data_IF_874572092641
#
_entry.id   IF_874572092641
#
_cell.length_a   1.000
_cell.length_b   1.000
_cell.length_c   1.000
_cell.angle_alpha   90.00
_cell.angle_beta   90.00
_cell.angle_gamma   90.00
#
_symmetry.space_group_name_H-M   'P 1'
#
loop_
_entity.id
_entity.type
_entity.pdbx_description
1 polymer ?
#
# COMPACT_ATOMS: atom_id res chain seq x y z
N UNK A 1 31.84 29.05 0.67
CA UNK A 1 31.89 27.85 0.54
C UNK A 1 30.88 26.84 -0.48
N UNK A 2 31.46 26.00 -1.46
CA UNK A 2 31.17 25.17 -2.18
C UNK A 2 30.36 24.29 -1.83
N UNK A 3 29.07 23.81 -2.51
CA UNK A 3 28.40 23.17 -2.05
C UNK A 3 28.42 21.71 -2.80
N UNK A 4 29.16 20.55 -1.78
CA UNK A 4 29.53 19.28 -2.37
C UNK A 4 28.22 18.72 -3.10
N UNK A 5 28.67 18.06 -4.41
CA UNK A 5 27.53 17.54 -4.29
C UNK A 5 26.92 16.39 -3.87
N UNK A 6 25.66 16.28 -3.91
CA UNK A 6 24.39 15.11 -3.63
C UNK A 6 25.16 13.80 -3.65
N UNK A 7 25.02 12.98 -2.10
CA UNK A 7 25.50 11.85 -2.75
C UNK A 7 24.68 10.73 -2.91
N UNK A 8 25.28 10.59 -4.22
CA UNK A 8 24.34 8.82 -5.01
C UNK A 8 24.37 7.42 -4.43
N UNK A 9 22.82 6.88 -4.12
CA UNK A 9 23.18 5.87 -3.29
C UNK A 9 23.15 4.66 -4.43
N UNK A 10 23.26 3.41 -4.51
CA UNK A 10 23.36 2.97 -5.18
C UNK A 10 21.98 2.33 -5.77
N UNK A 11 21.82 1.67 -6.86
CA UNK A 11 20.62 0.74 -6.81
C UNK A 11 19.91 -0.24 -6.14
N UNK A 12 18.64 0.17 -5.80
CA UNK A 12 18.30 -1.11 -4.74
C UNK A 12 18.25 -2.87 -5.97
N UNK A 13 18.48 -3.55 -4.94
CA UNK A 13 19.32 -4.80 -4.97
C UNK A 13 17.92 -5.69 -5.43
N UNK A 14 16.51 -5.55 -4.70
CA UNK A 14 15.23 -5.92 -4.39
C UNK A 14 14.34 -5.37 -4.38
N UNK A 15 13.00 -5.40 -5.20
CA UNK A 15 12.16 -4.99 -4.79
C UNK A 15 10.93 -5.64 -4.81
N UNK A 16 10.21 -5.23 -3.24
CA UNK A 16 9.19 -6.43 -2.26
C UNK A 16 7.69 -5.53 -2.72
N UNK A 17 6.81 -6.33 -2.99
CA UNK A 17 5.21 -5.70 -3.02
C UNK A 17 4.67 -6.55 -1.72
N UNK A 18 3.81 -5.43 -1.19
CA UNK A 18 3.39 -5.81 0.26
C UNK A 18 1.68 -5.67 0.13
N UNK A 19 0.91 -6.50 0.07
CA UNK A 19 -0.33 -6.40 0.23
C UNK A 19 -0.97 -6.20 1.79
N UNK A 20 -1.69 -5.33 2.10
CA UNK A 20 -1.94 -4.92 3.73
C UNK A 20 -3.28 -4.81 3.35
N UNK A 21 -3.31 -4.77 4.76
CA UNK A 21 -5.35 -4.20 4.99
C UNK A 21 -5.40 -3.26 6.14
N UNK A 22 -6.72 -2.74 6.08
CA UNK A 22 -6.41 -1.19 6.65
C UNK A 22 -8.15 -1.61 7.95
N UNK A 23 -8.19 -1.86 8.51
CA UNK A 23 -9.76 -2.40 9.10
C UNK A 23 -9.89 -1.42 10.59
N UNK A 24 -10.83 -1.72 11.39
CA UNK A 24 -11.37 -1.15 12.22
C UNK A 24 -11.12 0.27 12.56
N UNK A 25 -11.06 1.01 13.45
CA UNK A 25 -10.20 2.47 13.59
C UNK A 25 -9.07 2.61 12.91
N UNK A 26 -8.86 1.94 12.42
CA UNK A 26 -7.54 2.93 10.98
C UNK A 26 -7.91 2.84 10.10
N UNK A 27 -8.86 2.43 9.74
CA UNK A 27 -9.53 3.06 8.57
C UNK A 27 -9.98 4.61 8.44
N UNK A 28 -9.68 5.38 9.62
CA UNK A 28 -10.33 6.63 9.79
C UNK A 28 -9.12 7.12 9.95
N UNK A 29 -7.66 6.61 9.51
CA UNK A 29 -6.44 7.28 8.86
C UNK A 29 -6.15 8.10 7.61
N UNK A 30 -5.74 9.32 7.36
CA UNK A 30 -5.19 9.54 6.22
C UNK A 30 -4.37 8.86 5.66
N UNK A 31 -3.68 8.57 3.90
CA UNK A 31 -2.92 7.97 3.35
C UNK A 31 -1.23 8.30 4.29
N UNK A 32 -1.64 9.91 4.42
CA UNK A 32 -0.33 10.45 4.66
C UNK A 32 -0.29 9.94 6.47
N UNK A 33 -0.64 9.61 7.50
CA UNK A 33 -0.79 8.91 8.47
C UNK A 33 -0.46 7.63 8.70
N UNK A 34 -0.98 6.56 7.89
CA UNK A 34 -0.62 5.16 7.16
C UNK A 34 1.22 5.51 6.58
N UNK A 35 1.30 6.05 5.42
CA UNK A 35 2.62 6.75 5.29
C UNK A 35 3.83 6.36 6.16
N UNK A 36 2.94 7.84 7.37
CA UNK A 36 4.18 7.72 8.45
C UNK A 36 4.61 6.34 9.52
N UNK A 37 2.97 5.97 9.37
CA UNK A 37 3.48 4.50 10.52
C UNK A 37 4.03 3.81 9.90
N UNK A 38 4.04 3.46 8.38
CA UNK A 38 4.38 2.10 7.92
C UNK A 38 6.16 2.80 7.77
N UNK A 39 6.62 4.06 7.27
CA UNK A 39 7.91 4.47 7.38
C UNK A 39 8.46 4.30 8.81
N UNK A 40 8.04 4.62 9.62
CA UNK A 40 8.10 4.29 11.31
C UNK A 40 8.09 2.74 11.31
N UNK A 41 7.33 1.42 10.79
CA UNK A 41 7.34 0.23 10.96
C UNK A 41 8.69 -0.45 9.90
N UNK A 42 8.97 0.40 8.89
CA UNK A 42 10.57 -0.20 8.45
C UNK A 42 11.26 0.27 9.24
N UNK A 43 11.37 1.38 10.12
CA UNK A 43 12.67 1.51 10.37
C UNK A 43 12.92 1.03 11.78
N UNK A 44 11.77 1.13 12.62
CA UNK A 44 11.99 -0.16 13.89
C UNK A 44 12.24 -1.59 13.40
N UNK A 45 11.42 -2.48 12.34
CA UNK A 45 11.83 -3.49 12.31
C UNK A 45 13.79 -3.76 11.33
N UNK A 46 14.00 -2.79 11.49
CA UNK A 46 15.52 -2.13 10.91
C UNK A 46 15.42 -3.04 9.12
N UNK A 47 14.45 -3.20 8.31
CA UNK A 47 14.25 -3.26 7.32
C UNK A 47 15.68 -2.92 6.22
N UNK A 48 16.48 -3.07 5.98
CA UNK A 48 17.58 -3.07 5.02
C UNK A 48 16.67 -2.10 3.46
N UNK A 49 16.28 -1.10 3.55
CA UNK A 49 15.59 0.06 2.67
C UNK A 49 16.93 0.55 1.75
N UNK A 50 16.44 0.71 0.30
CA UNK A 50 17.35 1.12 -0.74
C UNK A 50 16.45 2.81 -0.34
N UNK A 51 17.60 3.76 -0.73
CA UNK A 51 17.26 5.46 -0.32
C UNK A 51 17.56 6.00 -1.71
N UNK A 52 16.53 6.96 -1.73
CA UNK A 52 16.92 7.99 -2.72
C UNK A 52 18.56 8.54 -2.80
N UNK A 53 18.65 9.45 -4.32
CA UNK A 53 19.69 10.07 -4.19
C UNK A 53 20.00 11.46 -3.76
N UNK A 54 20.36 12.20 -3.10
CA UNK A 54 20.20 13.80 -3.10
C UNK A 54 20.59 14.26 -1.43
N UNK A 55 20.33 15.56 -1.51
CA UNK A 55 20.48 15.96 -0.17
C UNK A 55 19.32 15.65 1.06
N UNK A 56 18.29 14.93 0.32
CA UNK A 56 17.62 14.66 1.67
C UNK A 56 17.19 13.34 1.31
N UNK A 57 18.10 12.01 1.57
CA UNK A 57 17.39 10.99 1.15
C UNK A 57 16.59 10.71 1.92
N UNK A 58 15.63 9.46 1.50
CA UNK A 58 14.28 8.58 2.33
C UNK A 58 14.11 7.54 1.72
N UNK A 59 13.66 6.75 2.15
CA UNK A 59 13.17 5.11 1.66
C UNK A 59 12.39 4.89 1.08
N UNK A 60 13.47 4.20 -0.29
CA UNK A 60 12.10 4.46 -1.13
C UNK A 60 11.04 2.87 -1.01
N UNK A 61 9.82 4.01 -1.37
CA UNK A 61 8.56 3.15 -0.79
C UNK A 61 7.66 3.88 -2.20
N UNK A 62 6.88 3.03 -2.77
CA UNK A 62 6.13 3.61 -3.73
C UNK A 62 4.43 3.10 -3.45
N UNK A 63 3.70 3.95 -3.27
CA UNK A 63 2.24 3.13 -2.82
C UNK A 63 1.73 3.43 -3.82
N UNK A 64 0.48 2.66 -4.72
CA UNK A 64 -0.48 2.06 -5.31
C UNK A 64 -1.60 2.53 -4.72
N UNK A 65 -2.49 4.08 -5.02
CA UNK A 65 -3.68 4.77 -4.73
C UNK A 65 -3.64 4.64 -3.50
N UNK A 66 -4.77 4.93 -2.94
CA UNK A 66 -5.19 4.69 -1.47
C UNK A 66 -6.99 4.77 -1.17
N UNK A 67 -7.44 3.54 -0.15
CA UNK A 67 -9.06 3.94 -0.15
C UNK A 67 -9.27 5.37 0.53
N UNK A 68 -10.08 5.88 0.31
CA UNK A 68 -10.71 6.81 0.80
C UNK A 68 -10.86 7.06 2.33
N UNK A 69 -10.41 7.91 3.16
CA UNK A 69 -10.79 7.57 4.63
C UNK A 69 -12.06 7.51 5.23
N UNK A 70 -12.54 6.41 5.56
CA UNK A 70 -13.42 6.15 6.15
C UNK A 70 -13.77 5.09 5.75
N UNK A 71 -13.34 4.39 4.68
CA UNK A 71 -13.45 2.83 4.39
C UNK A 71 -12.75 1.84 4.93
N UNK A 72 -12.84 0.71 5.14
CA UNK A 72 -12.05 -0.66 5.52
C UNK A 72 -11.08 -0.70 4.16
N UNK A 73 -10.00 -1.61 4.20
CA UNK A 73 -9.68 -1.99 2.80
C UNK A 73 -8.97 -3.60 3.25
N UNK A 74 -9.33 -4.56 2.33
CA UNK A 74 -8.50 -5.33 2.14
C UNK A 74 -7.29 -5.68 1.52
N UNK A 75 -7.40 -4.62 0.64
CA UNK A 75 -6.64 -4.72 -0.59
C UNK A 75 -5.66 -3.33 -1.36
N UNK A 76 -5.15 -2.98 0.02
CA UNK A 76 -4.24 -1.81 -0.39
C UNK A 76 -3.01 -2.72 -0.70
N UNK A 77 -2.40 -1.48 -1.72
CA UNK A 77 -0.69 -1.87 -2.10
C UNK A 77 -0.02 -0.94 -2.11
N UNK A 78 1.26 -1.41 -2.09
CA UNK A 78 2.63 -0.57 -2.16
C UNK A 78 3.92 -1.81 -2.14
N UNK A 79 4.87 -0.83 -2.84
CA UNK A 79 6.36 -1.33 -3.05
C UNK A 79 7.32 -0.68 -2.68
N UNK A 80 8.28 -1.69 -1.50
CA UNK A 80 9.39 -1.24 -0.93
C UNK A 80 10.38 -1.85 -2.28
N UNK A 81 11.72 -0.85 -2.03
CA UNK A 81 13.04 -1.36 -2.88
C UNK A 81 14.22 -1.68 -1.59
N UNK A 82 15.67 -2.51 -1.44
CA UNK A 82 16.09 -2.90 -0.80
C UNK A 82 17.28 -2.53 -1.51
N UNK A 83 17.81 -2.58 -0.46
CA UNK A 83 19.44 -2.35 -0.30
C UNK A 83 20.44 -3.88 -0.73
N UNK A 84 19.35 -4.62 0.00
CA UNK A 84 19.87 -6.18 0.39
C UNK A 84 18.61 -7.26 0.14
N UNK A 85 19.52 -8.50 -0.41
CA UNK A 85 17.91 -9.34 -0.74
C UNK A 85 17.67 -10.03 0.65
N UNK A 86 16.74 -10.23 0.67
CA UNK A 86 15.76 -10.95 1.83
C UNK A 86 14.62 -11.51 1.62
N UNK A 87 14.63 -12.47 2.42
CA UNK A 87 13.72 -13.49 2.33
C UNK A 87 12.19 -12.45 2.29
N UNK A 88 11.16 -12.59 1.53
CA UNK A 88 9.73 -12.04 1.75
C UNK A 88 8.77 -12.53 3.14
N UNK A 89 8.89 -13.66 3.36
CA UNK A 89 8.63 -14.15 4.45
C UNK A 89 8.96 -13.48 5.95
N UNK A 90 9.99 -13.11 5.86
CA UNK A 90 10.97 -12.51 6.94
C UNK A 90 10.50 -11.29 7.09
N UNK A 91 10.14 -10.67 6.06
CA UNK A 91 10.11 -9.28 5.56
C UNK A 91 8.24 -8.84 6.23
N UNK A 92 7.91 -10.33 6.08
CA UNK A 92 6.50 -9.92 6.59
C UNK A 92 6.12 -9.96 7.88
N UNK A 93 7.12 -10.92 8.50
CA UNK A 93 6.82 -11.09 10.03
C UNK A 93 7.28 -9.46 11.12
N UNK A 94 8.41 -9.33 9.97
CA UNK A 94 9.19 -8.23 10.69
C UNK A 94 8.25 -7.00 10.51
N UNK A 95 7.15 -6.64 9.34
CA UNK A 95 6.01 -5.72 9.03
C UNK A 95 4.89 -5.91 10.34
N UNK A 96 4.63 -7.24 10.18
CA UNK A 96 3.46 -7.18 10.98
C UNK A 96 3.37 -7.04 13.09
N UNK A 97 4.85 -7.22 12.79
CA UNK A 97 5.27 -7.15 14.18
C UNK A 97 5.25 -5.70 14.36
N UNK A 98 5.76 -5.15 13.71
CA UNK A 98 6.09 -3.59 13.53
C UNK A 98 4.73 -2.39 13.41
N UNK A 99 3.79 -3.11 12.63
CA UNK A 99 3.15 -2.26 12.15
C UNK A 99 1.50 -2.17 13.59
N UNK A 100 0.64 -0.81 13.79
CA UNK A 100 -0.26 -1.12 14.82
C UNK A 100 -1.24 -2.21 14.57
N UNK A 101 -2.09 -2.53 15.18
CA UNK A 101 -3.14 -3.27 15.19
C UNK A 101 -4.15 -2.85 14.00
N UNK A 102 -5.35 -3.27 13.16
CA UNK A 102 -5.73 -3.00 12.25
C UNK A 102 -4.96 -2.31 11.15
N UNK A 103 -3.48 -2.30 11.07
CA UNK A 103 -2.67 -2.41 9.56
C UNK A 103 -1.59 -4.04 9.53
N UNK A 104 -3.07 -4.66 8.91
CA UNK A 104 -2.28 -5.82 9.00
C UNK A 104 -1.92 -6.22 7.36
N UNK A 105 -0.45 -6.89 7.49
CA UNK A 105 0.71 -7.32 6.33
C UNK A 105 -0.19 -8.67 5.99
N UNK A 106 -0.99 -8.59 4.75
CA UNK A 106 -1.57 -10.45 4.18
C UNK A 106 -0.83 -10.51 2.90
N UNK A 107 0.60 -10.28 2.59
CA UNK A 107 1.10 -11.03 1.61
C UNK A 107 2.62 -10.21 1.60
N UNK A 108 3.65 -10.70 1.65
CA UNK A 108 4.82 -9.99 1.11
C UNK A 108 5.28 -11.12 -0.23
N UNK A 109 5.37 -10.18 -1.42
CA UNK A 109 6.18 -10.90 -2.39
C UNK A 109 7.15 -10.35 -3.48
N UNK A 110 8.46 -10.95 -3.62
CA UNK A 110 9.01 -10.77 -4.81
C UNK A 110 8.36 -9.92 -6.00
N UNK A 111 8.84 -8.98 -6.35
CA UNK A 111 8.47 -8.51 -7.46
C UNK A 111 9.02 -8.79 -8.75
N UNK A 112 10.38 -9.47 -8.86
CA UNK A 112 10.73 -10.82 -9.69
C UNK A 112 10.15 -11.65 -9.92
N UNK A 113 8.78 -12.15 -9.19
CA UNK A 113 8.02 -13.34 -9.47
C UNK A 113 6.86 -13.01 -9.79
N UNK A 114 6.34 -11.62 -10.23
CA UNK A 114 5.47 -11.29 -10.88
C UNK A 114 5.99 -10.76 -11.98
N UNK A 115 4.67 -10.95 -13.26
CA UNK A 115 5.09 -10.33 -14.07
C UNK A 115 5.56 -8.74 -14.52
N UNK A 116 6.27 -7.59 -15.70
CA UNK A 116 6.82 -7.34 -15.25
C UNK A 116 5.49 -5.55 -15.58
N UNK A 117 5.97 -4.67 -14.97
CA UNK A 117 5.25 -3.36 -14.82
C UNK A 117 4.98 -2.86 -13.73
N UNK A 118 4.80 -1.73 -13.53
CA UNK A 118 4.64 -0.79 -12.24
C UNK A 118 3.46 -1.18 -11.31
N UNK A 119 4.05 -1.11 -10.01
CA UNK A 119 2.54 -1.77 -9.29
C UNK A 119 1.22 -0.82 -9.80
N UNK A 120 1.49 0.14 -9.91
CA UNK A 120 -0.27 0.72 -10.35
C UNK A 120 -0.53 0.51 -11.54
N UNK A 121 -0.08 0.34 -12.86
CA UNK A 121 -0.02 -0.49 -14.03
C UNK A 121 -1.21 -1.68 -13.43
N UNK A 122 -0.72 -2.96 -12.60
CA UNK A 122 -1.43 -3.65 -12.18
C UNK A 122 -2.67 -3.71 -11.40
N UNK A 123 -2.96 -2.66 -11.32
CA UNK A 123 -4.42 -2.30 -10.20
C UNK A 123 -5.52 -1.75 -11.78
N UNK A 124 -5.96 -2.51 -11.97
CA UNK A 124 -7.16 -2.84 -12.96
C UNK A 124 -8.71 -2.86 -12.29
N UNK A 125 -9.01 -3.00 -10.98
CA UNK A 125 -10.16 -3.31 -10.82
C UNK A 125 -10.11 -2.81 -9.38
N UNK A 126 -11.41 -1.98 -8.72
CA UNK A 126 -11.46 -2.16 -7.27
C UNK A 126 -12.95 -3.08 -6.85
N UNK A 127 -13.13 -3.75 -6.07
CA UNK A 127 -14.23 -4.66 -5.24
C UNK A 127 -14.60 -3.79 -4.35
N UNK A 128 -15.67 -2.98 -4.50
CA UNK A 128 -16.82 -2.63 -3.15
C UNK A 128 -17.81 -3.55 -2.59
N UNK A 129 -17.79 -3.27 -0.74
CA UNK A 129 -18.78 -4.03 -0.43
C UNK A 129 -19.64 -3.24 0.90
N UNK A 130 -20.77 -2.39 0.38
CA UNK A 130 -21.31 -1.73 0.61
C UNK A 130 -22.62 -2.36 1.29
N UNK A 131 -22.36 -2.06 2.63
CA UNK A 131 -24.42 -2.57 3.40
C UNK A 131 -24.91 -0.98 3.65
N UNK A 132 -26.30 -1.47 2.76
CA UNK A 132 -27.36 0.00 2.75
C UNK A 132 -28.10 -0.53 4.01
N UNK A 133 -28.61 -1.15 4.51
CA UNK A 133 -29.53 -2.04 5.74
C UNK A 133 -30.73 -1.83 4.84
N UNK A 134 -31.15 -2.08 3.38
CA UNK A 134 -32.29 -2.62 2.25
C UNK A 134 -31.95 -3.52 2.20
N UNK A 135 -33.76 -4.51 2.06
CA UNK A 135 -34.06 -5.25 1.96
C UNK A 135 -33.22 -5.72 0.21
N UNK A 136 -33.10 -7.03 0.41
CA UNK A 136 -32.27 -7.76 -0.78
C UNK A 136 -33.08 -7.52 -1.99
N UNK A 137 -34.53 -7.72 -2.49
CA UNK A 137 -35.34 -7.37 -3.58
C UNK A 137 -35.20 -6.19 -4.06
N UNK A 138 -35.47 -4.93 -3.06
CA UNK A 138 -35.61 -3.96 -3.62
C UNK A 138 -34.32 -2.96 -4.01
N UNK A 139 -32.84 -3.63 -2.91
CA UNK A 139 -31.51 -2.92 -3.60
C UNK A 139 -31.17 -3.99 -5.05
N UNK A 140 -31.92 -5.19 -4.96
CA UNK A 140 -31.19 -5.23 -6.85
C UNK A 140 -32.14 -4.69 -7.93
N UNK A 141 -33.45 -4.52 -7.26
CA UNK A 141 -34.48 -3.55 -8.29
C UNK A 141 -33.43 -1.79 -8.54
N UNK A 142 -33.31 -1.07 -7.70
CA UNK A 142 -32.71 -0.06 -7.45
C UNK A 142 -30.79 -0.05 -8.52
N UNK A 143 -30.64 -1.07 -7.57
CA UNK A 143 -29.13 -1.22 -8.45
C UNK A 143 -29.04 -1.81 -10.33
N UNK A 144 -30.85 -2.69 -10.69
CA UNK A 144 -30.71 -2.33 -12.10
C UNK A 144 -31.42 -0.98 -12.64
N UNK A 145 -31.95 -0.66 -12.19
CA UNK A 145 -32.60 0.75 -12.48
C UNK A 145 -31.99 1.71 -12.51
N UNK A 146 -30.47 1.74 -11.59
CA UNK A 146 -29.37 2.76 -12.09
C UNK A 146 -28.21 2.43 -12.65
N UNK A 147 -28.26 1.05 -13.13
CA UNK A 147 -27.27 0.65 -14.69
C UNK A 147 -27.57 0.93 -15.50
N UNK A 148 -28.92 1.34 -15.97
CA UNK A 148 -29.51 1.44 -16.95
C UNK A 148 -30.21 3.08 -17.15
N UNK A 149 -30.03 3.93 -16.03
CA UNK A 149 -30.16 5.33 -16.07
C UNK A 149 -28.64 6.04 -16.79
N UNK A 150 -29.14 6.84 -17.30
CA UNK A 150 -28.04 7.75 -17.98
C UNK A 150 -27.30 8.78 -17.57
N UNK A 151 -28.45 9.33 -16.41
CA UNK A 151 -28.06 10.33 -15.07
C UNK A 151 -28.91 9.90 -14.15
N UNK A 152 -27.98 10.55 -12.81
CA UNK A 152 -28.92 10.42 -11.28
C UNK A 152 -28.60 11.67 -10.88
N UNK A 153 -29.81 12.49 -10.91
CA UNK A 153 -30.15 13.73 -10.31
C UNK A 153 -30.57 13.71 -9.13
#
# INVERSE_FOLDING_TARGET
MSRQPPEQQAPPVQRLRVRYAKRGRLRFTSHRDFSRAFERAVFRAQVPMAYSSGFNPHPRISYAGAAPTGSASEAEYLEIALAQVVDAATIHALLDESLPDGLDVLEVVDAADLEKGGLADRLVASRWLIDTGADETLARSAVADFLVAESVT
#
